data_IF_194810776676
#
_entry.id   IF_194810776676
#
_cell.length_a   1.000
_cell.length_b   1.000
_cell.length_c   1.000
_cell.angle_alpha   90.00
_cell.angle_beta   90.00
_cell.angle_gamma   90.00
#
_symmetry.space_group_name_H-M   'P 1'
#
loop_
_entity.id
_entity.type
_entity.pdbx_description
1 polymer ?
#
# COMPACT_ATOMS: atom_id res chain seq x y z
N UNK A 1 -22.41 -4.79 10.78
CA UNK A 1 -21.40 -3.83 11.86
C UNK A 1 -20.50 -4.09 12.16
N UNK A 2 -19.28 -4.06 11.11
CA UNK A 2 -17.90 -4.20 11.13
C UNK A 2 -17.31 -3.09 12.43
N UNK A 3 -16.92 -3.52 13.43
CA UNK A 3 -16.55 -2.58 14.39
C UNK A 3 -14.84 -2.40 14.07
N UNK A 4 -14.44 -1.25 13.44
CA UNK A 4 -13.22 -0.78 12.77
C UNK A 4 -12.66 -0.42 14.01
N UNK A 5 -12.32 -1.01 14.87
CA UNK A 5 -11.32 -0.97 16.24
C UNK A 5 -10.09 0.02 16.11
N UNK A 6 -10.45 1.15 16.12
CA UNK A 6 -9.62 2.52 16.16
C UNK A 6 -8.52 2.49 16.87
N UNK A 7 -7.43 1.50 17.09
CA UNK A 7 -6.46 1.39 18.25
C UNK A 7 -5.52 2.54 18.27
N UNK A 8 -5.64 3.45 19.52
CA UNK A 8 -4.97 4.28 19.63
C UNK A 8 -3.12 3.67 19.73
N UNK A 9 -2.26 3.77 19.26
CA UNK A 9 -0.88 3.53 19.05
C UNK A 9 -0.34 4.48 20.10
N UNK A 10 0.59 4.34 21.54
CA UNK A 10 1.16 5.22 22.08
C UNK A 10 2.73 5.48 21.12
N UNK A 11 2.93 6.12 20.83
CA UNK A 11 3.76 6.87 19.44
C UNK A 11 5.03 7.36 20.02
N UNK A 12 4.93 7.73 21.44
CA UNK A 12 6.40 7.98 21.80
C UNK A 12 7.66 6.85 22.07
N UNK A 13 6.88 5.53 21.98
CA UNK A 13 8.35 4.57 21.97
C UNK A 13 8.87 4.19 20.90
N UNK A 14 7.92 4.31 19.44
CA UNK A 14 8.46 3.86 18.24
C UNK A 14 9.62 4.35 17.59
N UNK A 15 10.08 5.81 18.23
CA UNK A 15 10.82 6.18 17.06
C UNK A 15 12.40 6.24 17.24
N UNK A 16 12.95 5.72 18.35
CA UNK A 16 14.26 5.69 18.41
C UNK A 16 15.13 5.01 18.23
N UNK A 17 14.75 3.89 17.36
CA UNK A 17 15.40 2.37 17.22
C UNK A 17 15.59 1.83 15.81
N UNK A 18 15.40 2.67 14.85
CA UNK A 18 15.15 2.47 13.69
C UNK A 18 15.98 3.25 12.04
N UNK A 19 17.21 2.74 12.16
CA UNK A 19 18.00 2.98 11.25
C UNK A 19 18.32 1.51 10.11
N UNK A 20 17.06 2.07 8.81
CA UNK A 20 16.80 1.17 8.19
C UNK A 20 18.21 -0.09 7.41
N UNK A 21 17.52 -0.95 7.04
CA UNK A 21 18.76 -1.67 5.88
C UNK A 21 19.56 -1.14 5.28
N UNK A 22 20.76 -0.98 5.27
CA UNK A 22 21.36 -0.63 3.89
C UNK A 22 22.26 -1.59 3.15
N UNK A 23 21.46 -2.19 2.69
CA UNK A 23 21.69 -3.48 1.63
C UNK A 23 22.41 -3.44 0.27
N UNK A 24 22.54 -2.90 -0.29
CA UNK A 24 23.46 -2.05 -1.28
C UNK A 24 22.70 -2.68 -2.70
N UNK A 25 22.06 -3.25 -3.01
CA UNK A 25 21.75 -4.14 -4.24
C UNK A 25 20.06 -4.29 -4.33
N UNK A 26 19.86 -3.40 -4.35
CA UNK A 26 18.38 -3.00 -5.66
C UNK A 26 18.80 -1.81 -6.00
N UNK A 27 19.27 -1.62 -7.22
CA UNK A 27 18.92 -0.13 -7.98
C UNK A 27 17.71 -0.11 -8.07
N UNK A 28 17.07 0.93 -6.92
CA UNK A 28 15.71 1.56 -7.19
C UNK A 28 15.51 2.09 -8.64
N UNK A 29 14.72 1.37 -9.79
CA UNK A 29 14.62 2.48 -10.87
C UNK A 29 13.31 2.69 -10.74
N UNK A 30 12.53 2.59 -9.49
CA UNK A 30 11.30 3.15 -9.27
C UNK A 30 11.23 4.31 -9.65
N UNK A 31 11.20 4.96 -10.47
CA UNK A 31 10.56 6.35 -10.87
C UNK A 31 9.06 6.16 -10.53
N UNK A 32 8.27 6.97 -9.59
CA UNK A 32 6.99 6.64 -9.19
C UNK A 32 6.96 7.66 -10.18
N UNK A 33 4.91 7.59 -10.89
CA UNK A 33 4.64 8.25 -11.54
C UNK A 33 4.20 9.80 -11.14
N UNK A 34 5.21 10.99 -11.39
CA UNK A 34 5.20 12.04 -11.56
C UNK A 34 3.46 12.40 -11.26
N UNK A 35 3.05 12.40 -11.99
CA UNK A 35 1.88 13.21 -11.98
C UNK A 35 0.68 12.57 -11.22
N UNK A 36 0.88 11.31 -10.43
CA UNK A 36 0.50 10.90 -9.47
C UNK A 36 1.04 11.55 -8.22
N UNK A 37 2.03 11.85 -8.27
CA UNK A 37 3.22 12.81 -7.13
C UNK A 37 2.53 14.57 -6.67
N UNK A 38 2.31 14.75 -8.57
CA UNK A 38 1.76 16.62 -7.87
C UNK A 38 0.43 16.22 -8.21
N UNK A 39 -0.51 15.31 -8.20
CA UNK A 39 -2.05 15.14 -8.45
C UNK A 39 -2.24 14.88 -6.25
N UNK A 40 -1.20 14.20 -5.80
CA UNK A 40 -0.85 14.17 -3.97
C UNK A 40 -0.65 15.37 -3.78
N UNK A 41 0.20 15.80 -4.42
CA UNK A 41 0.79 16.88 -3.60
C UNK A 41 -0.36 18.21 -3.07
N UNK A 42 -1.41 18.16 -4.77
CA UNK A 42 -2.15 19.10 -5.16
C UNK A 42 -3.37 19.25 -4.34
N UNK A 43 -3.85 17.90 -4.22
CA UNK A 43 -4.53 17.19 -2.98
C UNK A 43 -4.26 17.76 -1.73
N UNK A 44 -3.53 17.45 -0.61
CA UNK A 44 -2.90 18.08 0.16
C UNK A 44 -2.79 19.44 -0.06
N UNK A 45 -2.83 20.47 -0.47
CA UNK A 45 -2.12 21.51 -0.83
C UNK A 45 -1.03 21.89 -0.23
N UNK A 46 -0.09 20.97 -0.65
CA UNK A 46 1.46 21.69 -0.48
C UNK A 46 2.24 21.35 -1.40
N UNK A 47 3.65 21.78 -1.52
CA UNK A 47 4.58 21.50 -2.41
C UNK A 47 5.01 20.05 -2.28
N UNK A 48 5.11 19.52 -3.86
CA UNK A 48 5.85 18.30 -3.91
C UNK A 48 7.07 17.93 -3.24
N UNK A 49 7.73 18.97 -2.93
CA UNK A 49 9.01 18.54 -1.99
C UNK A 49 8.50 18.42 -0.42
N UNK A 50 7.19 18.95 -0.28
CA UNK A 50 7.07 18.81 1.39
C UNK A 50 6.74 17.82 1.49
N UNK A 51 5.58 17.01 0.22
CA UNK A 51 4.83 16.07 0.38
C UNK A 51 5.81 14.93 0.31
N UNK A 52 6.95 14.08 -0.44
CA UNK A 52 7.84 13.95 -0.20
C UNK A 52 9.11 13.36 1.00
N UNK A 53 8.84 15.14 1.78
CA UNK A 53 9.77 15.10 3.15
C UNK A 53 8.89 14.36 3.76
N UNK A 54 7.73 14.44 3.73
CA UNK A 54 6.69 13.56 4.96
C UNK A 54 6.42 11.97 4.51
N UNK A 55 6.08 12.02 3.39
CA UNK A 55 4.92 10.78 2.67
C UNK A 55 6.16 10.11 2.05
N UNK A 56 7.25 10.36 1.76
CA UNK A 56 8.43 9.75 0.70
C UNK A 56 8.13 10.00 -0.73
N UNK A 57 8.86 8.70 -1.48
CA UNK A 57 8.68 9.03 -3.25
C UNK A 57 8.01 7.81 -3.55
N UNK A 58 7.92 7.54 -4.81
CA UNK A 58 7.34 6.56 -5.83
C UNK A 58 6.10 5.90 -5.88
N UNK A 59 5.54 7.07 -5.52
CA UNK A 59 3.61 7.09 -5.20
C UNK A 59 3.19 6.43 -7.32
N UNK A 60 2.33 5.38 -6.93
CA UNK A 60 1.34 5.09 -8.27
C UNK A 60 0.30 5.10 -7.44
N UNK A 61 -0.66 4.42 -8.81
CA UNK A 61 -1.84 4.32 -8.52
C UNK A 61 -2.37 2.55 -8.36
N UNK A 62 -3.09 2.32 -6.72
CA UNK A 62 -2.85 1.15 -6.63
C UNK A 62 -3.39 0.48 -7.68
N UNK A 63 -3.14 -0.71 -8.49
CA UNK A 63 -3.95 -1.61 -9.15
C UNK A 63 -5.28 -1.90 -8.95
N UNK A 64 -6.15 -0.93 -9.25
CA UNK A 64 -7.60 -1.50 -9.40
C UNK A 64 -7.49 -3.05 -9.35
N UNK A 65 -8.88 -3.58 -8.65
CA UNK A 65 -9.72 -4.85 -9.36
C UNK A 65 -10.40 -4.60 -10.80
N UNK A 66 -9.74 -5.63 -11.81
CA UNK A 66 -10.38 -5.24 -13.38
C UNK A 66 -11.56 -5.36 -12.70
N UNK A 67 -12.34 -4.63 -12.74
CA UNK A 67 -13.72 -4.75 -12.96
C UNK A 67 -14.00 -5.68 -14.24
N UNK A 68 -14.71 -7.35 -14.02
CA UNK A 68 -15.06 -8.09 -14.57
C UNK A 68 -16.14 -7.06 -15.69
N UNK A 69 -16.22 -7.01 -16.70
CA UNK A 69 -17.08 -6.04 -17.48
C UNK A 69 -18.45 -6.85 -17.71
N UNK A 70 -18.53 -8.10 -17.59
CA UNK A 70 -19.50 -8.86 -17.82
C UNK A 70 -20.10 -9.01 -15.96
N UNK A 71 -19.29 -8.54 -15.10
CA UNK A 71 -20.03 -8.48 -13.72
C UNK A 71 -20.91 -7.16 -14.04
N UNK A 72 -20.30 -5.69 -14.77
CA UNK A 72 -20.85 -4.74 -14.82
C UNK A 72 -22.17 -4.34 -15.27
N UNK A 73 -22.26 -5.13 -16.45
CA UNK A 73 -24.24 -4.94 -16.81
C UNK A 73 -24.52 -5.72 -15.66
N UNK A 74 -24.69 -6.95 -14.88
CA UNK A 74 -25.11 -6.90 -13.87
C UNK A 74 -25.74 -6.41 -12.53
N UNK A 75 -24.17 -6.00 -12.18
CA UNK A 75 -24.21 -4.83 -11.14
C UNK A 75 -24.50 -3.40 -10.95
N UNK A 76 -24.65 -2.58 -12.11
CA UNK A 76 -24.94 -1.74 -12.30
C UNK A 76 -26.85 -1.19 -11.98
N UNK A 77 -27.74 -2.60 -12.51
CA UNK A 77 -28.52 -3.23 -12.13
C UNK A 77 -29.04 -2.94 -10.30
N UNK A 78 -28.08 -3.25 -9.92
CA UNK A 78 -28.02 -3.49 -8.53
C UNK A 78 -27.27 -2.87 -7.45
N UNK A 79 -26.38 -2.11 -8.41
CA UNK A 79 -25.76 -0.97 -7.32
C UNK A 79 -26.51 0.28 -6.94
N UNK A 80 -27.71 0.49 -8.08
CA UNK A 80 -28.70 1.53 -7.40
C UNK A 80 -29.80 1.51 -6.52
N UNK A 81 -29.59 0.21 -6.09
CA UNK A 81 -30.44 -0.35 -4.92
C UNK A 81 -29.58 -0.70 -3.24
N UNK A 82 -28.41 -0.90 -3.39
CA UNK A 82 -27.71 -1.91 -2.55
C UNK A 82 -26.85 -0.50 -1.75
N UNK A 83 -26.84 0.65 -2.06
CA UNK A 83 -25.55 1.48 -1.47
C UNK A 83 -25.41 1.79 -0.57
N UNK A 84 -24.63 0.35 -0.07
CA UNK A 84 -23.07 0.45 0.86
C UNK A 84 -22.26 1.71 0.31
N UNK A 85 -21.08 2.20 0.80
CA UNK A 85 -20.39 3.08 0.36
C UNK A 85 -19.38 1.61 -0.19
N UNK A 86 -19.45 1.83 -1.60
CA UNK A 86 -18.29 1.27 -2.65
C UNK A 86 -17.34 2.05 -2.74
N UNK A 87 -16.02 2.07 -1.56
CA UNK A 87 -14.90 2.11 -2.55
C UNK A 87 -14.68 3.75 -2.86
N UNK A 88 -15.27 4.86 -2.90
CA UNK A 88 -14.58 5.35 -4.19
C UNK A 88 -14.99 6.44 -3.41
N UNK A 89 -14.43 7.77 -3.75
CA UNK A 89 -14.33 8.84 -4.83
C UNK A 89 -12.98 8.84 -4.85
N UNK A 90 -11.89 8.40 -3.58
CA UNK A 90 -10.45 8.71 -3.91
C UNK A 90 -9.85 7.44 -4.48
N UNK A 91 -9.34 7.03 -4.95
CA UNK A 91 -7.94 5.94 -5.44
C UNK A 91 -6.89 6.03 -4.54
N UNK A 92 -6.85 4.63 -3.89
CA UNK A 92 -5.33 4.37 -3.09
C UNK A 92 -4.49 4.83 -4.02
N UNK A 93 -3.14 5.40 -3.10
CA UNK A 93 -1.74 5.23 -4.06
C UNK A 93 -1.06 4.70 -3.52
N UNK A 94 -0.38 3.74 -3.46
CA UNK A 94 1.24 3.66 -3.54
C UNK A 94 2.16 3.09 -3.34
N UNK A 95 3.53 3.19 -2.34
CA UNK A 95 4.72 3.34 -2.82
C UNK A 95 5.29 2.09 -2.06
N UNK A 96 6.51 2.10 -2.64
CA UNK A 96 7.64 0.97 -2.39
C UNK A 96 7.66 -0.05 -3.30
N UNK A 97 8.92 -0.82 -3.23
CA UNK A 97 8.68 -2.20 -3.83
C UNK A 97 9.49 -3.26 -3.30
N UNK A 98 8.77 -4.25 -2.81
CA UNK A 98 7.47 -4.73 -2.73
C UNK A 98 6.71 -3.50 -2.26
N UNK A 99 5.53 -3.54 -2.59
CA UNK A 99 4.17 -2.48 -1.97
C UNK A 99 4.39 -2.07 -0.68
N UNK A 100 4.64 -0.80 0.09
CA UNK A 100 4.77 -1.35 1.45
C UNK A 100 3.79 0.01 2.21
N UNK A 101 3.31 1.02 1.47
CA UNK A 101 2.42 2.20 2.33
C UNK A 101 1.68 2.49 1.64
N UNK A 102 0.17 2.52 2.10
CA UNK A 102 -1.12 2.91 0.89
C UNK A 102 -0.98 4.40 1.47
N UNK A 103 -1.46 5.18 1.04
CA UNK A 103 -2.14 6.48 0.86
C UNK A 103 -3.59 6.92 0.46
N UNK A 104 -4.64 7.65 0.64
CA UNK A 104 -5.38 8.46 0.67
C UNK A 104 -5.54 10.15 1.13
N UNK A 105 -5.83 10.82 -0.14
CA UNK A 105 -6.12 11.97 0.93
C UNK A 105 -7.25 11.88 1.00
N UNK A 106 -8.06 12.71 2.10
CA UNK A 106 -9.41 12.47 2.55
C UNK A 106 -9.59 14.33 2.92
N UNK A 107 -10.98 14.55 3.07
CA UNK A 107 -11.38 15.45 3.14
C UNK A 107 -10.98 16.30 4.38
N UNK A 108 -10.20 15.75 5.23
CA UNK A 108 -9.89 16.84 6.79
C UNK A 108 -8.71 15.53 7.38
N UNK A 109 -7.78 15.38 6.41
CA UNK A 109 -6.35 14.83 6.67
C UNK A 109 -6.14 13.92 5.31
N UNK A 110 -5.55 13.02 5.62
CA UNK A 110 -4.80 12.01 5.24
C UNK A 110 -4.91 10.30 5.36
N UNK A 111 -5.79 9.10 5.19
CA UNK A 111 -5.73 8.06 5.08
C UNK A 111 -4.27 7.19 4.91
N UNK A 112 -3.81 6.86 5.52
CA UNK A 112 -2.24 5.83 5.58
C UNK A 112 -2.67 4.47 5.97
N UNK A 113 -2.23 3.29 5.45
CA UNK A 113 -2.29 1.60 5.79
C UNK A 113 -1.23 0.52 4.81
N UNK A 114 -1.27 -0.22 5.60
CA UNK A 114 -0.21 -1.26 4.51
C UNK A 114 -1.42 -1.67 3.50
N UNK A 115 -0.52 -1.76 1.84
CA UNK A 115 -1.62 -2.54 0.98
C UNK A 115 -0.86 -4.35 1.04
N UNK A 116 -2.01 -4.67 0.82
CA UNK A 116 -2.22 -6.60 0.94
C UNK A 116 -2.33 -7.46 -0.08
N UNK A 117 -1.87 -7.91 -0.92
CA UNK A 117 -2.05 -8.22 -2.03
C UNK A 117 -3.22 -10.26 -1.68
N UNK A 118 -3.92 -10.52 -2.26
CA UNK A 118 -4.36 -11.52 -2.16
C UNK A 118 -4.91 -12.25 -3.56
N UNK A 119 -4.24 -13.62 -3.51
CA UNK A 119 -4.45 -14.23 -4.96
C UNK A 119 -5.65 -14.55 -4.52
N UNK A 120 -6.76 -14.56 -5.96
CA UNK A 120 -7.94 -14.86 -5.98
C UNK A 120 -7.92 -16.55 -6.77
N UNK A 121 -8.85 -17.32 -7.02
CA UNK A 121 -9.07 -18.56 -7.77
C UNK A 121 -8.66 -18.59 -8.88
N UNK A 122 -9.05 -17.30 -9.30
CA UNK A 122 -9.24 -16.70 -10.99
C UNK A 122 -7.22 -16.60 -11.34
N UNK A 123 -6.36 -16.83 -10.43
CA UNK A 123 -4.87 -16.66 -10.98
C UNK A 123 -4.67 -14.59 -10.44
N UNK A 124 -5.26 -13.91 -10.30
CA UNK A 124 -5.31 -12.37 -10.35
C UNK A 124 -4.97 -12.29 -8.92
N UNK A 125 -4.37 -11.37 -8.80
CA UNK A 125 -3.87 -10.48 -7.39
C UNK A 125 -4.65 -9.60 -7.26
N UNK A 126 -5.50 -9.43 -6.18
CA UNK A 126 -6.61 -8.66 -5.32
C UNK A 126 -5.82 -7.74 -4.16
N UNK A 127 -5.68 -6.39 -4.72
CA UNK A 127 -5.33 -5.87 -3.62
C UNK A 127 -6.24 -5.36 -1.96
N UNK A 128 -6.01 -5.02 -1.15
CA UNK A 128 -6.54 -4.36 0.20
C UNK A 128 -5.55 -3.28 0.35
N UNK A 129 -6.50 -2.23 1.33
CA UNK A 129 -5.49 -1.61 2.18
C UNK A 129 -5.84 -1.89 3.93
N UNK A 130 -4.91 -2.76 4.86
CA UNK A 130 -5.05 -3.26 6.16
C UNK A 130 -4.53 -1.86 6.92
N UNK A 131 -4.28 -2.22 8.31
CA UNK A 131 -4.15 -1.24 9.58
C UNK A 131 -4.18 -0.09 8.60
N UNK A 132 -5.64 0.71 8.87
CA UNK A 132 -5.71 2.25 8.13
C UNK A 132 -5.81 3.17 9.36
N UNK A 133 -5.11 3.98 9.37
CA UNK A 133 -4.48 5.38 9.75
C UNK A 133 -5.15 6.25 9.33
N UNK A 134 -6.65 7.38 9.85
CA UNK A 134 -6.48 9.01 9.62
C UNK A 134 -5.80 9.80 10.52
N UNK A 135 -4.51 10.37 9.78
CA UNK A 135 -4.33 11.43 10.62
C UNK A 135 -4.79 12.62 9.41
N UNK A 136 -5.11 13.39 10.76
CA UNK A 136 -5.90 14.64 10.64
C UNK A 136 -5.13 15.89 10.10
N UNK A 137 -5.71 16.99 9.69
CA UNK A 137 -4.92 18.29 9.13
C UNK A 137 -4.80 18.64 10.49
N UNK A 138 -3.85 19.87 10.52
CA UNK A 138 -3.29 20.09 11.75
C UNK A 138 -1.57 21.00 11.91
N UNK A 139 -1.46 21.48 12.86
CA UNK A 139 0.21 22.03 12.89
C UNK A 139 0.87 20.80 13.28
N UNK A 140 0.63 19.66 13.77
CA UNK A 140 1.10 18.46 13.80
C UNK A 140 1.00 17.50 13.28
N UNK A 141 0.24 17.99 12.04
CA UNK A 141 0.01 17.07 10.72
C UNK A 141 1.67 15.57 10.82
N UNK A 142 2.37 16.85 10.03
CA UNK A 142 3.74 16.13 9.37
C UNK A 142 4.12 15.24 10.58
N UNK A 143 4.42 15.37 12.00
CA UNK A 143 5.13 14.42 13.04
C UNK A 143 4.30 13.72 13.00
N UNK A 144 2.66 13.44 13.26
CA UNK A 144 1.71 12.44 13.18
C UNK A 144 1.84 11.77 12.14
N UNK A 145 1.78 11.95 11.18
CA UNK A 145 1.82 10.98 9.83
C UNK A 145 2.78 10.23 9.62
N UNK A 146 4.31 11.24 10.10
CA UNK A 146 5.78 10.69 10.39
C UNK A 146 6.16 9.47 11.19
N UNK A 147 4.99 9.31 12.48
CA UNK A 147 4.94 8.37 13.32
C UNK A 147 4.20 7.28 12.98
N UNK A 148 2.81 7.10 12.33
CA UNK A 148 2.15 6.46 11.78
C UNK A 148 2.89 5.91 10.57
N UNK A 149 3.49 6.24 10.05
CA UNK A 149 4.52 5.43 8.62
C UNK A 149 5.77 4.47 9.30
N UNK A 150 6.43 5.52 10.14
CA UNK A 150 7.22 4.61 10.73
C UNK A 150 6.60 3.10 11.20
N UNK A 151 5.40 2.96 12.15
CA UNK A 151 4.87 2.04 12.65
C UNK A 151 4.64 1.06 11.72
N UNK A 152 3.89 1.53 10.22
CA UNK A 152 3.37 0.96 9.16
C UNK A 152 4.16 0.00 8.61
N UNK A 153 5.54 0.48 8.36
CA UNK A 153 6.57 0.44 7.39
C UNK A 153 7.34 -0.55 8.12
N UNK A 154 7.51 -0.51 9.43
CA UNK A 154 8.58 -1.25 10.77
C UNK A 154 7.38 -2.64 10.25
N UNK A 155 6.39 -2.82 10.65
CA UNK A 155 5.31 -3.64 10.69
C UNK A 155 5.61 -4.58 9.33
N UNK A 156 5.13 -3.81 7.96
CA UNK A 156 4.96 -4.06 6.90
C UNK A 156 6.59 -5.27 6.57
N UNK A 157 7.31 -4.38 6.75
CA UNK A 157 8.89 -4.88 6.23
C UNK A 157 9.01 -5.86 7.21
N UNK A 158 8.97 -6.08 8.54
CA UNK A 158 8.77 -7.86 9.03
C UNK A 158 8.30 -9.12 8.50
N UNK A 159 7.07 -8.88 7.47
CA UNK A 159 6.75 -9.75 7.01
C UNK A 159 7.39 -10.08 5.18
N UNK A 160 8.30 -9.57 4.74
CA UNK A 160 8.90 -9.73 3.91
C UNK A 160 10.23 -10.71 4.00
N UNK A 161 10.32 -11.56 3.10
CA UNK A 161 11.54 -12.48 3.35
C UNK A 161 12.34 -12.65 1.86
N UNK A 162 13.34 -13.08 2.04
CA UNK A 162 14.59 -13.39 0.77
C UNK A 162 13.85 -14.58 0.00
N UNK A 163 13.69 -14.59 -1.53
CA UNK A 163 13.42 -15.79 -1.96
C UNK A 163 15.22 -16.64 -1.97
N UNK A 164 14.92 -17.74 -2.29
CA UNK A 164 15.82 -18.53 -2.16
C UNK A 164 16.94 -18.38 -3.67
N UNK A 165 16.63 -18.32 -4.45
CA UNK A 165 16.80 -18.51 -5.71
C UNK A 165 17.26 -17.00 -6.31
N UNK A 166 16.74 -16.19 -6.48
CA UNK A 166 16.93 -14.95 -7.35
C UNK A 166 17.09 -13.74 -6.08
N UNK A 167 17.01 -14.31 -4.36
CA UNK A 167 17.24 -13.22 -3.67
C UNK A 167 17.02 -11.96 -3.51
N UNK A 168 16.05 -12.09 -4.53
CA UNK A 168 14.92 -10.82 -4.23
C UNK A 168 14.19 -10.50 -2.91
N UNK A 169 14.00 -9.48 -2.52
CA UNK A 169 13.19 -9.24 -1.01
C UNK A 169 11.51 -9.36 -1.78
N UNK A 170 10.78 -10.20 -1.00
CA UNK A 170 9.27 -10.13 -1.71
C UNK A 170 8.09 -9.71 -0.33
N UNK A 171 7.38 -9.44 -0.38
CA UNK A 171 6.21 -9.51 0.40
C UNK A 171 5.58 -11.28 0.35
N UNK A 172 4.64 -11.11 0.80
CA UNK A 172 4.12 -12.34 1.25
C UNK A 172 3.15 -12.86 0.07
N UNK A 173 2.74 -11.72 -0.46
CA UNK A 173 1.95 -12.03 -1.68
C UNK A 173 2.40 -12.25 -3.14
N UNK A 174 4.43 -12.12 -3.12
CA UNK A 174 4.73 -12.15 -4.10
C UNK A 174 5.48 -13.76 -3.75
N UNK A 175 5.32 -14.53 -2.71
CA UNK A 175 5.82 -15.62 -2.57
C UNK A 175 4.90 -17.11 -2.60
N UNK A 176 5.32 -17.83 -3.43
CA UNK A 176 4.41 -19.56 -3.27
C UNK A 176 4.62 -19.96 -2.53
N UNK A 177 5.72 -20.27 -1.39
CA UNK A 177 5.97 -20.88 -0.44
C UNK A 177 7.04 -19.64 0.93
N UNK A 178 7.15 -20.46 1.79
CA UNK A 178 7.98 -19.27 2.95
C UNK A 178 9.24 -18.38 2.36
N UNK A 179 9.82 -19.41 1.49
CA UNK A 179 11.42 -18.98 0.66
C UNK A 179 11.02 -18.76 -0.65
N UNK A 180 10.13 -19.14 -1.48
CA UNK A 180 10.02 -19.23 -3.11
C UNK A 180 9.42 -18.25 -3.66
N UNK A 181 9.65 -17.29 -4.10
CA UNK A 181 9.04 -16.22 -4.98
C UNK A 181 7.85 -16.91 -5.84
N UNK A 182 6.84 -16.65 -6.73
CA UNK A 182 5.69 -17.14 -7.90
C UNK A 182 6.99 -17.12 -9.08
N UNK A 183 7.24 -15.95 -9.64
CA UNK A 183 8.28 -16.05 -10.77
C UNK A 183 9.50 -17.09 -10.62
N UNK A 184 10.47 -17.55 -9.56
CA UNK A 184 11.42 -18.67 -9.51
C UNK A 184 10.26 -20.26 -9.06
N UNK A 185 8.96 -20.30 -8.70
CA UNK A 185 8.59 -21.45 -8.66
C UNK A 185 7.95 -21.87 -9.97
N UNK A 186 7.31 -21.33 -10.98
CA UNK A 186 7.33 -21.36 -11.82
C UNK A 186 8.56 -21.79 -13.01
N UNK A 187 9.46 -20.66 -12.83
CA UNK A 187 10.75 -21.39 -13.56
C UNK A 187 11.62 -22.07 -13.27
N UNK A 188 11.48 -22.81 -12.01
CA UNK A 188 12.55 -24.08 -11.23
C UNK A 188 11.41 -25.20 -10.82
N UNK A 189 10.70 -24.88 -10.58
CA UNK A 189 9.12 -26.09 -10.06
C UNK A 189 8.01 -26.04 -11.07
N UNK A 190 7.94 -25.75 -11.82
CA UNK A 190 6.98 -25.87 -13.59
C UNK A 190 5.34 -25.44 -12.88
N UNK A 191 5.34 -24.43 -12.18
CA UNK A 191 4.24 -23.92 -10.91
C UNK A 191 3.67 -23.54 -12.19
N UNK A 192 2.29 -23.47 -12.15
CA UNK A 192 1.42 -22.53 -13.25
C UNK A 192 0.14 -22.07 -12.61
N UNK A 193 -0.26 -20.78 -12.70
CA UNK A 193 -1.37 -20.26 -11.79
C UNK A 193 -2.55 -20.05 -12.91
#
# INVERSE_FOLDING_TARGET
MSDDGQRSIDLGAALEDWSGPDDGRTAYDGAGDPAVLDLLAAARGVGVQRLVEVYGAGWRELPRRPTDPDLRAGLDALHDVLAAPTWDEGGWYVAGEPFQLALRPVADGVELGVPVGGWTGAGSLEWEVRDRHHVPDGPDHDQAAGAVIAVLLRSRHRTFRWCRYCRSHCAPEQLLSPDTCHACGTRWNGIVY
#
